data_IF_470951464361
#
_entry.id   IF_470951464361
#
_cell.length_a   1.000
_cell.length_b   1.000
_cell.length_c   1.000
_cell.angle_alpha   90.00
_cell.angle_beta   90.00
_cell.angle_gamma   90.00
#
_symmetry.space_group_name_H-M   'P 1'
#
loop_
_entity.id
_entity.type
_entity.pdbx_description
1 polymer ?
#
# COMPACT_ATOMS: atom_id res chain seq x y z
N UNK A 1 -14.49 8.21 17.99
CA UNK A 1 -13.14 7.44 17.40
C UNK A 1 -12.69 8.58 16.42
N UNK A 2 -11.65 8.20 16.56
CA UNK A 2 -10.25 9.25 15.75
C UNK A 2 -9.82 8.38 14.66
N UNK A 3 -10.00 8.54 13.82
CA UNK A 3 -8.61 8.51 12.75
C UNK A 3 -7.65 9.30 12.41
N UNK A 4 -6.25 8.72 12.37
CA UNK A 4 -5.32 9.96 11.34
C UNK A 4 -4.35 9.10 10.65
N UNK A 5 -4.17 9.84 9.71
CA UNK A 5 -2.90 9.55 8.31
C UNK A 5 -1.97 10.07 9.19
N UNK A 6 -0.61 9.27 8.91
CA UNK A 6 0.58 9.72 9.82
C UNK A 6 1.48 8.73 8.75
N UNK A 7 2.60 9.67 8.36
CA UNK A 7 3.81 9.41 7.71
C UNK A 7 5.13 9.26 7.87
N UNK A 8 5.20 9.57 9.37
CA UNK A 8 6.46 9.13 10.45
C UNK A 8 7.31 7.55 10.24
N UNK A 9 8.76 7.67 10.35
CA UNK A 9 8.88 6.88 10.40
C UNK A 9 8.96 5.17 10.86
N UNK A 10 7.94 5.80 12.38
CA UNK A 10 7.27 4.79 12.54
C UNK A 10 6.34 3.38 12.34
N UNK A 11 5.62 4.61 11.21
CA UNK A 11 4.70 3.87 10.14
C UNK A 11 5.68 2.37 9.43
N UNK A 12 6.59 2.48 9.28
CA UNK A 12 7.54 2.03 8.73
C UNK A 12 7.73 0.76 8.97
N UNK A 13 8.31 0.88 10.38
CA UNK A 13 8.99 0.06 11.74
C UNK A 13 7.68 -0.74 11.85
N UNK A 14 6.45 -0.35 12.16
CA UNK A 14 5.30 -0.89 12.59
C UNK A 14 4.81 -2.11 11.52
N UNK A 15 4.45 -1.46 9.69
CA UNK A 15 4.12 -2.00 9.40
C UNK A 15 5.22 -3.72 8.91
N UNK A 16 6.65 -2.96 9.24
CA UNK A 16 8.07 -4.05 9.05
C UNK A 16 7.55 -5.31 9.87
N UNK A 17 6.98 -5.59 11.25
CA UNK A 17 6.75 -5.86 11.80
C UNK A 17 5.80 -7.36 11.49
N UNK A 18 4.59 -6.13 10.98
CA UNK A 18 3.67 -7.41 10.72
C UNK A 18 3.66 -7.98 9.49
N UNK A 19 4.48 -7.29 8.63
CA UNK A 19 4.91 -8.56 7.44
C UNK A 19 6.28 -9.20 7.49
N UNK A 20 7.10 -9.17 9.10
CA UNK A 20 8.22 -9.73 9.13
C UNK A 20 9.04 -9.71 7.94
N UNK A 21 9.34 -8.32 7.69
CA UNK A 21 10.10 -7.66 6.49
C UNK A 21 10.91 -6.14 7.41
N UNK A 22 11.50 -5.81 6.56
CA UNK A 22 12.28 -4.89 6.78
C UNK A 22 11.87 -2.89 6.62
N UNK A 23 12.67 -2.15 6.83
CA UNK A 23 11.97 -1.11 6.65
C UNK A 23 13.58 -0.18 6.71
N UNK A 24 13.97 0.50 5.93
CA UNK A 24 15.18 1.12 5.68
C UNK A 24 14.76 2.89 5.48
N UNK A 25 15.11 3.28 6.69
CA UNK A 25 14.53 4.57 6.52
C UNK A 25 14.65 6.13 4.69
N UNK A 26 15.59 5.82 4.66
CA UNK A 26 16.71 6.78 4.03
C UNK A 26 16.02 6.39 2.70
N UNK A 27 15.41 5.12 2.31
CA UNK A 27 15.09 4.62 0.97
C UNK A 27 13.61 4.69 0.66
N UNK A 28 13.21 4.23 1.80
CA UNK A 28 11.69 3.70 2.09
C UNK A 28 10.56 5.18 2.43
N UNK A 29 9.22 5.11 2.39
CA UNK A 29 8.24 5.92 2.95
C UNK A 29 7.04 5.39 3.01
N UNK A 30 6.59 5.75 4.13
CA UNK A 30 5.56 5.02 4.77
C UNK A 30 4.15 5.93 4.70
N UNK A 31 3.14 5.00 4.61
CA UNK A 31 1.67 5.86 5.27
C UNK A 31 0.68 5.35 6.12
N UNK A 32 0.95 5.67 7.01
CA UNK A 32 -0.11 5.09 7.97
C UNK A 32 -1.24 5.26 8.59
N UNK A 33 -2.39 4.38 8.89
CA UNK A 33 -3.40 4.65 9.63
C UNK A 33 -3.62 4.40 10.87
N UNK A 34 -4.32 5.68 11.78
CA UNK A 34 -4.36 5.40 13.34
C UNK A 34 -5.69 5.30 13.77
N UNK A 35 -6.15 4.45 14.34
CA UNK A 35 -7.67 4.59 15.43
C UNK A 35 -7.36 4.88 16.91
N UNK A 36 -7.75 5.94 17.11
CA UNK A 36 -7.22 6.07 18.39
C UNK A 36 -6.38 6.33 18.68
N UNK A 37 -4.88 6.23 18.18
CA UNK A 37 -4.13 6.32 18.60
C UNK A 37 -2.73 5.38 18.64
N UNK A 38 -3.65 3.88 17.98
CA UNK A 38 -2.89 2.91 17.49
C UNK A 38 -3.24 2.86 16.28
N UNK A 39 -1.78 2.00 15.30
CA UNK A 39 -2.11 1.79 14.09
C UNK A 39 -2.65 0.59 14.11
N UNK A 40 -3.86 0.86 12.79
CA UNK A 40 -4.95 -0.31 12.24
C UNK A 40 -4.22 -0.39 10.43
N UNK A 41 -3.14 0.36 10.43
CA UNK A 41 -2.87 0.00 8.78
C UNK A 41 -1.63 0.64 8.67
N UNK A 42 -0.77 0.20 7.49
CA UNK A 42 0.66 0.60 7.16
C UNK A 42 1.19 0.13 5.84
N UNK A 43 1.54 1.11 5.24
CA UNK A 43 1.90 1.00 3.59
C UNK A 43 3.41 1.43 3.71
N UNK A 44 4.05 0.12 3.31
CA UNK A 44 5.65 0.91 2.93
C UNK A 44 6.01 1.08 1.24
N UNK A 45 6.55 2.14 0.72
CA UNK A 45 6.41 2.42 -0.56
C UNK A 45 8.48 2.67 -0.72
N UNK A 46 9.06 1.57 -1.72
CA UNK A 46 9.97 1.32 -1.72
C UNK A 46 10.57 0.81 -3.63
N UNK A 47 11.42 1.14 -3.56
CA UNK A 47 12.51 0.35 -5.53
C UNK A 47 11.33 1.49 -6.01
N UNK A 48 11.55 2.68 -6.10
CA UNK A 48 10.85 3.84 -7.12
C UNK A 48 11.93 3.92 -8.20
N UNK A 49 11.43 3.50 -9.20
CA UNK A 49 12.14 3.53 -10.77
C UNK A 49 11.86 4.43 -11.41
N UNK A 50 10.86 4.95 -11.03
CA UNK A 50 10.25 5.79 -12.06
C UNK A 50 9.04 5.64 -12.76
N UNK A 51 8.54 4.16 -12.62
CA UNK A 51 7.98 3.70 -13.67
C UNK A 51 7.03 2.87 -13.01
N UNK A 52 7.71 2.17 -11.36
CA UNK A 52 6.72 1.35 -10.88
C UNK A 52 7.38 1.53 -9.65
N UNK A 53 6.61 0.95 -8.32
CA UNK A 53 6.95 1.36 -7.25
C UNK A 53 6.67 -0.34 -6.04
N UNK A 54 7.59 -0.54 -5.24
CA UNK A 54 6.97 -1.97 -4.39
C UNK A 54 6.56 -1.47 -3.09
N UNK A 55 5.30 -1.90 -3.15
CA UNK A 55 4.59 -1.44 -1.40
C UNK A 55 4.62 -2.72 -0.79
N UNK A 56 4.91 -2.84 0.12
CA UNK A 56 4.27 -3.62 1.24
C UNK A 56 3.20 -3.10 2.38
N UNK A 57 1.67 -3.80 2.15
CA UNK A 57 0.79 -3.67 2.66
C UNK A 57 0.45 -4.51 4.06
N UNK A 58 -0.08 -3.72 5.46
CA UNK A 58 -0.19 -4.79 6.58
C UNK A 58 -1.41 -3.95 7.11
N UNK A 59 -2.91 -4.42 7.12
CA UNK A 59 -4.22 -4.58 7.40
C UNK A 59 -4.51 -4.80 9.39
N UNK A 60 -4.84 -4.61 9.98
CA UNK A 60 -5.35 -5.09 11.23
C UNK A 60 -6.38 -4.74 11.38
N UNK A 61 -7.02 -3.44 10.67
CA UNK A 61 -8.46 -2.76 11.17
C UNK A 61 -8.82 -2.29 10.43
N UNK A 62 -9.83 -1.22 10.16
CA UNK A 62 -10.53 -0.93 9.64
C UNK A 62 -10.16 0.22 8.64
N UNK A 63 -10.40 0.37 7.69
CA UNK A 63 -9.65 1.20 6.54
C UNK A 63 -11.04 2.70 6.29
N UNK A 64 -10.24 3.92 6.41
CA UNK A 64 -11.24 5.10 6.14
C UNK A 64 -11.26 4.96 4.30
N UNK A 65 -12.33 5.75 3.67
CA UNK A 65 -11.86 5.78 2.32
C UNK A 65 -10.91 7.00 1.94
N UNK A 66 -10.74 7.99 2.93
CA UNK A 66 -9.66 9.02 2.97
C UNK A 66 -8.08 8.20 2.67
N UNK A 67 -8.14 7.01 3.21
CA UNK A 67 -6.63 6.56 3.70
C UNK A 67 -6.89 5.72 1.86
N UNK A 68 -7.47 5.19 1.90
CA UNK A 68 -7.39 4.34 0.82
C UNK A 68 -7.28 5.31 -0.75
N UNK A 69 -7.70 6.48 -0.44
CA UNK A 69 -7.18 7.87 -1.81
C UNK A 69 -5.94 7.62 -1.79
N UNK A 70 -5.35 8.43 -0.36
CA UNK A 70 -3.86 8.40 0.21
C UNK A 70 -2.85 7.66 -0.42
N UNK A 71 -3.37 6.15 -0.41
CA UNK A 71 -2.19 5.46 -0.27
C UNK A 71 -2.10 4.86 -1.81
N UNK A 72 -3.07 5.60 -2.27
CA UNK A 72 -3.01 5.19 -3.98
C UNK A 72 -2.27 6.34 -4.69
N UNK A 73 -2.97 7.43 -4.07
CA UNK A 73 -2.66 9.05 -4.57
C UNK A 73 -1.11 9.06 -4.61
N UNK A 74 -0.29 8.53 -3.57
CA UNK A 74 0.71 8.43 -3.64
C UNK A 74 1.87 8.26 -4.75
N UNK A 75 1.52 6.88 -5.08
CA UNK A 75 2.51 5.97 -5.97
C UNK A 75 1.91 6.81 -7.38
N UNK A 76 0.71 6.77 -7.65
CA UNK A 76 0.28 6.87 -8.64
C UNK A 76 0.50 8.46 -9.15
N UNK A 77 0.35 9.24 -8.62
CA UNK A 77 0.37 11.15 -8.46
C UNK A 77 1.92 11.25 -8.38
N UNK A 78 1.90 11.52 -6.71
CA UNK A 78 2.58 12.14 -6.68
C UNK A 78 4.47 11.29 -6.68
N UNK A 79 4.67 10.09 -7.33
CA UNK A 79 5.18 9.42 -7.66
C UNK A 79 5.29 9.25 -9.25
N UNK A 80 4.59 9.59 -9.49
CA UNK A 80 4.03 9.28 -11.37
C UNK A 80 4.33 7.54 -11.75
N UNK A 81 4.27 6.67 -10.99
CA UNK A 81 4.57 5.70 -11.39
C UNK A 81 3.20 5.18 -12.71
N UNK A 82 3.52 4.06 -13.11
CA UNK A 82 2.24 3.18 -14.23
C UNK A 82 2.05 2.03 -13.79
N UNK A 83 2.59 1.26 -12.23
CA UNK A 83 2.54 0.21 -11.99
C UNK A 83 2.46 0.16 -10.33
N UNK A 84 1.74 -0.29 -9.55
CA UNK A 84 2.59 -0.87 -8.48
C UNK A 84 2.76 -2.47 -8.31
N UNK A 85 3.49 -2.92 -7.26
CA UNK A 85 4.05 -3.92 -7.27
C UNK A 85 4.07 -4.32 -5.62
N UNK A 86 2.82 -5.46 -5.46
CA UNK A 86 3.41 -5.95 -4.22
C UNK A 86 3.53 -7.50 -3.98
N UNK A 87 4.87 -7.58 -3.65
CA UNK A 87 5.25 -8.94 -3.15
C UNK A 87 3.99 -10.11 -2.04
N UNK A 88 3.59 -10.78 -2.37
CA UNK A 88 2.86 -11.38 -1.83
C UNK A 88 3.34 -13.01 -1.14
N UNK A 89 3.01 -13.55 -0.30
CA UNK A 89 3.29 -15.09 0.38
C UNK A 89 2.30 -15.51 -0.12
N UNK A 90 2.16 -16.62 -1.31
CA UNK A 90 0.79 -17.69 -1.39
C UNK A 90 0.17 -18.39 -0.63
N UNK A 91 0.72 -18.66 1.03
CA UNK A 91 0.72 -19.26 1.47
C UNK A 91 -0.68 -17.95 2.57
N UNK A 92 -0.36 -17.11 2.46
CA UNK A 92 -0.80 -15.86 3.24
C UNK A 92 -2.19 -15.63 2.26
N UNK A 93 -3.80 -15.83 2.84
CA UNK A 93 -4.60 -16.13 1.80
C UNK A 93 -5.08 -14.59 2.43
N UNK A 94 -5.10 -14.39 3.65
CA UNK A 94 -5.42 -12.86 4.01
C UNK A 94 -4.96 -11.71 3.10
N UNK A 95 -3.50 -11.89 3.03
CA UNK A 95 -2.89 -10.98 1.80
C UNK A 95 -3.50 -10.99 0.56
N UNK A 96 -3.24 -12.58 0.27
CA UNK A 96 -3.84 -12.55 -1.48
C UNK A 96 -5.68 -11.78 -1.01
N UNK A 97 -6.69 -12.36 -0.41
CA UNK A 97 -7.18 -11.38 -0.62
C UNK A 97 -7.41 -10.46 -0.30
N UNK A 98 -6.86 -9.87 0.50
CA UNK A 98 -6.90 -8.12 0.17
C UNK A 98 -6.55 -7.23 -1.26
N UNK A 99 -5.05 -8.14 -1.39
CA UNK A 99 -4.59 -7.66 -3.00
C UNK A 99 -5.72 -7.66 -4.02
N UNK A 100 -6.23 -8.46 -3.98
CA UNK A 100 -7.18 -8.82 -5.02
C UNK A 100 -8.22 -7.73 -4.78
N UNK A 101 -8.99 -7.84 -3.32
CA UNK A 101 -10.02 -6.50 -3.59
C UNK A 101 -9.87 -5.68 -3.40
N UNK A 102 -8.48 -5.31 -3.54
CA UNK A 102 -7.86 -3.85 -3.85
C UNK A 102 -7.88 -3.83 -5.33
N UNK A 103 -7.87 -4.62 -6.27
CA UNK A 103 -7.57 -4.77 -7.51
C UNK A 103 -6.30 -5.33 -8.18
N UNK A 104 -5.72 -5.68 -7.43
CA UNK A 104 -4.30 -6.01 -7.95
C UNK A 104 -4.32 -7.55 -8.80
N UNK A 105 -3.66 -7.77 -9.61
CA UNK A 105 -3.50 -9.14 -10.22
C UNK A 105 -2.67 -9.71 -10.68
N UNK A 106 -2.38 -11.11 -9.82
CA UNK A 106 -1.21 -11.85 -10.40
C UNK A 106 -0.42 -11.57 -11.69
N UNK A 107 0.42 -11.58 -11.61
CA UNK A 107 1.48 -10.97 -12.77
C UNK A 107 2.07 -12.02 -13.28
N UNK A 108 2.99 -12.60 -11.88
CA UNK A 108 4.12 -13.20 -12.16
C UNK A 108 4.09 -14.04 -10.57
N UNK A 109 4.53 -15.71 -10.96
CA UNK A 109 4.62 -16.69 -9.49
C UNK A 109 6.29 -17.07 -9.69
N UNK A 110 6.80 -16.88 -8.87
CA UNK A 110 8.07 -17.44 -8.39
C UNK A 110 7.59 -18.38 -7.70
N UNK A 111 8.21 -19.50 -8.31
CA UNK A 111 7.92 -21.42 -7.02
C UNK A 111 8.71 -21.36 -6.21
N UNK A 112 8.14 -21.39 -4.68
CA UNK A 112 9.34 -21.77 -3.92
C UNK A 112 9.96 -20.74 -3.44
N UNK A 113 9.35 -19.20 -3.86
CA UNK A 113 10.43 -17.66 -3.83
C UNK A 113 9.66 -17.14 -1.69
N UNK A 114 9.29 -18.07 -1.49
CA UNK A 114 8.72 -18.10 0.13
C UNK A 114 9.58 -18.96 0.93
N UNK A 115 9.15 -19.29 2.06
CA UNK A 115 9.79 -20.19 3.19
C UNK A 115 8.81 -21.66 2.87
N UNK A 116 7.57 -21.09 3.11
CA UNK A 116 6.65 -22.36 2.91
C UNK A 116 5.67 -22.31 1.61
N UNK A 117 6.03 -21.62 0.42
CA UNK A 117 5.54 -21.44 -0.88
C UNK A 117 6.01 -20.66 -1.73
N UNK A 118 4.61 -20.48 -2.92
CA UNK A 118 5.42 -19.23 -3.87
C UNK A 118 5.31 -18.73 -3.79
N UNK A 119 6.24 -17.16 -3.98
CA UNK A 119 6.68 -15.70 -4.09
C UNK A 119 5.19 -14.98 -5.34
N UNK A 120 4.14 -14.49 -5.17
CA UNK A 120 3.17 -14.07 -6.00
C UNK A 120 3.60 -12.25 -5.99
N UNK A 121 4.01 -11.99 -7.29
CA UNK A 121 3.91 -10.62 -7.82
C UNK A 121 2.74 -10.22 -8.20
N UNK A 122 1.66 -9.05 -7.32
CA UNK A 122 0.39 -9.11 -7.51
C UNK A 122 1.24 -7.46 -8.42
N UNK A 123 0.30 -6.51 -9.09
CA UNK A 123 0.28 -5.50 -9.94
C UNK A 123 -0.62 -4.85 -9.77
N UNK A 124 -0.55 -3.47 -9.72
CA UNK A 124 -1.88 -2.95 -9.97
C UNK A 124 -1.76 -1.60 -11.03
N UNK A 125 -2.07 -1.72 -12.30
CA UNK A 125 -1.68 -0.47 -13.00
C UNK A 125 -2.28 0.81 -12.85
N UNK A 126 -2.07 1.83 -13.47
CA UNK A 126 -2.70 3.29 -12.68
C UNK A 126 -4.05 3.20 -13.36
N UNK A 127 -4.27 3.10 -14.77
CA UNK A 127 -5.52 2.86 -15.30
C UNK A 127 -6.72 1.84 -14.75
N UNK A 128 -6.32 1.18 -14.32
CA UNK A 128 -6.94 0.25 -13.15
C UNK A 128 -7.24 0.52 -11.97
N UNK A 129 -6.51 1.93 -11.20
CA UNK A 129 -6.87 1.88 -10.17
C UNK A 129 -7.78 2.60 -9.65
N UNK A 130 -9.25 1.75 -8.86
CA UNK A 130 -10.87 2.39 -8.40
C UNK A 130 -10.58 3.40 -7.58
N UNK A 131 -8.96 3.71 -6.71
CA UNK A 131 -9.31 4.68 -5.71
C UNK A 131 -8.64 6.07 -5.88
N UNK A 132 -8.55 6.43 -7.06
CA UNK A 132 -7.88 7.46 -7.40
C UNK A 132 -9.22 8.28 -8.25
N UNK A 133 -8.96 9.82 -8.32
CA UNK A 133 -10.33 10.63 -8.90
C UNK A 133 -11.24 10.95 -7.59
N UNK A 134 -12.52 11.63 -8.11
CA UNK A 134 -13.32 12.54 -7.07
C UNK A 134 -13.74 11.63 -5.97
N UNK A 135 -13.80 10.32 -6.32
CA UNK A 135 -15.21 9.14 -5.81
C UNK A 135 -14.16 9.36 -4.12
N UNK A 136 -13.04 9.60 -4.11
CA UNK A 136 -11.95 9.41 -2.82
C UNK A 136 -10.85 10.41 -2.25
N UNK A 137 -10.51 10.88 -3.56
CA UNK A 137 -9.11 11.97 -3.28
C UNK A 137 -9.71 13.32 -3.15
N UNK A 138 -11.28 13.34 -3.96
CA UNK A 138 -11.59 14.61 -3.76
C UNK A 138 -12.06 15.50 -2.97
N UNK A 139 -12.26 15.30 -2.44
CA UNK A 139 -13.35 15.53 -1.79
C UNK A 139 -13.03 16.68 -1.27
N UNK A 140 -12.04 16.46 -1.62
CA UNK A 140 -11.77 17.20 -0.69
C UNK A 140 -10.92 17.48 -1.31
N UNK A 141 -10.99 18.04 -1.81
CA UNK A 141 -10.48 18.97 -2.40
C UNK A 141 -10.33 19.29 -2.79
N UNK A 142 -10.37 19.38 -3.73
CA UNK A 142 -10.35 19.43 -3.85
C UNK A 142 -9.74 20.37 -3.89
N UNK A 143 -9.62 20.16 -3.47
CA UNK A 143 -9.30 20.58 -3.71
C UNK A 143 -7.95 20.62 -3.88
N UNK A 144 -8.02 20.76 -3.91
CA UNK A 144 -7.19 20.25 -4.33
C UNK A 144 -6.95 20.29 -4.48
N UNK A 145 -6.63 20.52 -4.64
CA UNK A 145 -6.18 20.28 -4.80
C UNK A 145 -5.22 19.80 -5.02
N UNK A 146 -5.44 19.72 -5.20
CA UNK A 146 -4.95 19.18 -5.36
C UNK A 146 -4.63 18.83 -5.13
N UNK A 147 -4.10 19.36 -5.42
CA UNK A 147 -3.72 18.56 -5.47
C UNK A 147 -3.17 18.46 -5.71
#
# INVERSE_FOLDING_TARGET
MCFEITTDHSVGHWTAEQIEGGYFEVRSRSIGLKRNGEFVAGVIYENWNRRSITCHIAITGRLTPQYLAVIFDYPFVVCDVKKIIVPVDATNSKSVTLVEKMGFTEEARIKNGMANGDLILYTLAKENCKYLGKRYGKKSTSTATNT
#
